data_IF_259373193702
#
_entry.id   IF_259373193702
#
_cell.length_a   1.000
_cell.length_b   1.000
_cell.length_c   1.000
_cell.angle_alpha   90.00
_cell.angle_beta   90.00
_cell.angle_gamma   90.00
#
_symmetry.space_group_name_H-M   'P 1'
#
loop_
_entity.id
_entity.type
_entity.pdbx_description
1 polymer ?
#
# COMPACT_ATOMS: atom_id res chain seq x y z
N UNK A 1 -9.30 28.23 9.32
CA UNK A 1 -10.50 27.22 9.34
C UNK A 1 -10.22 26.47 8.64
N UNK A 2 -9.95 24.97 8.55
CA UNK A 2 -9.87 23.82 7.79
C UNK A 2 -11.07 23.88 6.68
N UNK A 3 -10.76 23.67 5.26
CA UNK A 3 -11.07 23.72 4.30
C UNK A 3 -12.39 22.43 4.37
N UNK A 4 -13.65 21.91 4.75
CA UNK A 4 -14.23 20.94 4.57
C UNK A 4 -13.84 20.19 3.45
N UNK A 5 -14.03 18.81 3.32
CA UNK A 5 -13.68 17.89 1.87
C UNK A 5 -14.93 18.00 1.29
N UNK A 6 -14.95 18.36 -0.02
CA UNK A 6 -15.87 18.25 -0.67
C UNK A 6 -15.97 16.46 -1.10
N UNK A 7 -17.39 15.95 -1.53
CA UNK A 7 -17.25 14.45 -2.31
C UNK A 7 -16.43 14.51 -2.91
N UNK A 8 -15.87 15.05 -4.13
CA UNK A 8 -15.41 14.89 -4.61
C UNK A 8 -13.35 14.20 -4.39
N UNK A 9 -13.26 14.95 -2.94
CA UNK A 9 -12.53 14.58 -2.69
C UNK A 9 -12.33 13.68 -1.80
N UNK A 10 -13.58 13.51 -1.04
CA UNK A 10 -13.61 11.64 -0.45
C UNK A 10 -13.35 10.93 -1.36
N UNK A 11 -14.35 10.97 -2.54
CA UNK A 11 -14.12 9.55 -3.76
C UNK A 11 -12.67 9.44 -4.29
N UNK A 12 -11.78 10.55 -4.35
CA UNK A 12 -10.57 10.70 -4.82
C UNK A 12 -9.57 10.08 -3.43
N UNK A 13 -9.93 10.16 -2.38
CA UNK A 13 -9.09 9.23 -1.18
C UNK A 13 -9.37 7.53 -1.01
N UNK A 14 -11.26 7.45 -1.75
CA UNK A 14 -11.54 5.68 -1.44
C UNK A 14 -10.72 5.60 -2.87
N UNK A 15 -10.72 6.05 -3.96
CA UNK A 15 -10.52 5.32 -4.98
C UNK A 15 -8.80 5.30 -4.60
N UNK A 16 -7.83 6.49 -4.42
CA UNK A 16 -6.66 5.89 -4.44
C UNK A 16 -6.17 4.83 -3.21
N UNK A 17 -6.82 4.77 -2.20
CA UNK A 17 -6.37 4.14 -1.25
C UNK A 17 -6.56 2.30 -1.64
N UNK A 18 -8.22 1.99 -2.67
CA UNK A 18 -8.55 0.91 -2.96
C UNK A 18 -7.05 0.64 -3.97
N UNK A 19 -6.80 1.81 -4.38
CA UNK A 19 -5.94 1.18 -5.55
C UNK A 19 -4.58 0.59 -5.10
N UNK A 20 -4.21 1.78 -4.18
CA UNK A 20 -2.81 1.09 -3.28
C UNK A 20 -2.86 -0.45 -2.33
N UNK A 21 -3.78 -0.80 -2.29
CA UNK A 21 -4.27 -1.76 -1.57
C UNK A 21 -4.13 -2.94 -2.15
N UNK A 22 -5.18 -2.66 -3.38
CA UNK A 22 -4.85 -3.95 -4.95
C UNK A 22 -3.38 -3.83 -5.25
N UNK A 23 -2.54 -3.14 -5.13
CA UNK A 23 -1.07 -2.78 -5.54
C UNK A 23 -0.19 -3.85 -4.99
N UNK A 24 -0.75 -3.36 -3.01
CA UNK A 24 0.36 -3.87 -2.10
C UNK A 24 -0.20 -5.49 -2.15
N UNK A 25 -1.31 -5.60 -2.00
CA UNK A 25 -1.61 -7.19 -1.87
C UNK A 25 -1.05 -8.30 -3.45
N UNK A 26 -0.79 -7.03 -4.54
CA UNK A 26 -0.47 -7.93 -5.85
C UNK A 26 1.31 -7.77 -5.65
N UNK A 27 1.75 -7.20 -4.74
CA UNK A 27 3.25 -7.59 -4.32
C UNK A 27 3.88 -8.50 -3.99
N UNK A 28 2.99 -8.57 -2.76
CA UNK A 28 2.95 -9.87 -1.83
C UNK A 28 2.47 -10.97 -2.68
N UNK A 29 1.36 -11.10 -3.47
CA UNK A 29 1.48 -11.90 -4.31
C UNK A 29 2.56 -13.08 -5.05
N UNK A 30 3.20 -11.60 -5.52
CA UNK A 30 4.32 -11.58 -6.46
C UNK A 30 5.81 -11.99 -5.88
N UNK A 31 6.03 -11.91 -4.79
CA UNK A 31 6.71 -12.06 -3.38
C UNK A 31 6.87 -13.42 -2.99
N UNK A 32 5.64 -14.48 -3.21
CA UNK A 32 5.16 -15.12 -2.56
C UNK A 32 5.13 -15.96 -3.90
N UNK A 33 5.15 -15.85 -4.82
CA UNK A 33 5.46 -16.98 -6.05
C UNK A 33 6.58 -17.16 -6.34
N UNK A 34 7.57 -16.40 -5.38
CA UNK A 34 9.59 -16.99 -5.26
C UNK A 34 9.78 -17.33 -3.73
N UNK A 35 9.25 -16.77 -2.92
CA UNK A 35 9.62 -17.07 -1.43
C UNK A 35 8.37 -17.97 -0.80
N UNK A 36 7.41 -18.03 -1.20
CA UNK A 36 6.59 -19.04 -0.40
C UNK A 36 7.35 -19.94 0.35
N UNK A 37 8.50 -21.03 0.18
CA UNK A 37 9.04 -21.46 0.78
C UNK A 37 10.10 -21.54 1.54
N UNK A 38 10.19 -20.28 1.76
CA UNK A 38 11.50 -19.78 2.22
C UNK A 38 10.79 -19.70 3.94
N UNK A 39 12.08 -19.08 4.34
CA UNK A 39 12.26 -18.57 5.82
C UNK A 39 10.94 -17.59 6.29
N UNK A 40 10.81 -16.22 5.09
CA UNK A 40 10.21 -15.02 5.52
C UNK A 40 8.76 -15.52 4.52
N UNK A 41 8.37 -16.79 3.78
CA UNK A 41 7.35 -17.05 3.44
C UNK A 41 5.86 -17.08 4.25
N UNK A 42 5.40 -17.38 5.39
CA UNK A 42 5.05 -17.13 6.61
C UNK A 42 4.53 -15.98 7.04
N UNK A 43 6.00 -15.10 6.91
CA UNK A 43 5.93 -13.80 7.15
C UNK A 43 5.00 -12.96 6.12
N UNK A 44 5.70 -12.90 4.70
CA UNK A 44 4.55 -12.31 3.61
C UNK A 44 3.36 -12.69 3.29
N UNK A 45 3.20 -14.06 3.67
CA UNK A 45 2.01 -14.27 4.00
C UNK A 45 0.62 -14.00 4.69
N UNK A 46 1.33 -13.64 5.61
CA UNK A 46 0.68 -12.81 7.26
C UNK A 46 0.57 -11.50 6.48
N UNK A 47 1.29 -10.41 6.17
CA UNK A 47 0.89 -9.02 5.65
C UNK A 47 0.23 -9.37 4.61
N UNK A 48 0.44 -10.29 3.31
CA UNK A 48 -0.70 -10.12 2.43
C UNK A 48 -2.54 -10.62 2.90
N UNK A 49 -2.49 -11.15 3.86
CA UNK A 49 -3.69 -10.96 4.10
C UNK A 49 -4.47 -10.19 4.97
N UNK A 50 -3.38 -9.70 5.73
CA UNK A 50 -3.68 -7.59 6.38
C UNK A 50 -4.12 -7.01 5.21
N UNK A 51 -3.17 -7.43 4.21
CA UNK A 51 -3.66 -6.54 2.92
C UNK A 51 -5.23 -6.47 2.61
N UNK A 52 -5.16 -7.79 2.38
CA UNK A 52 -6.64 -8.72 1.81
C UNK A 52 -7.69 -7.89 2.77
N UNK A 53 -8.08 -7.79 4.36
CA UNK A 53 -8.45 -7.49 4.66
C UNK A 53 -8.42 -5.49 4.91
N UNK A 54 -7.67 -4.66 4.46
CA UNK A 54 -7.84 -3.52 3.78
C UNK A 54 -8.39 -3.55 2.64
N UNK A 55 -8.12 -4.57 1.66
CA UNK A 55 -8.94 -3.89 0.59
C UNK A 55 -10.41 -4.30 0.10
N UNK A 56 -10.69 -5.31 1.22
CA UNK A 56 -12.78 -5.42 1.51
C UNK A 56 -12.62 -4.56 2.30
N UNK A 57 -11.95 -3.96 2.81
CA UNK A 57 -12.44 -2.77 3.55
C UNK A 57 -13.11 -1.87 2.51
N UNK A 58 -11.40 -1.09 1.72
CA UNK A 58 -12.05 -0.43 0.39
C UNK A 58 -12.83 -0.44 -0.50
N UNK A 59 -13.07 -2.04 -0.67
CA UNK A 59 -14.39 -2.00 -1.34
C UNK A 59 -15.35 -1.95 -0.93
N UNK A 60 -16.00 -2.05 -0.03
CA UNK A 60 -16.96 -1.69 0.70
C UNK A 60 -17.27 -0.35 1.25
N UNK A 61 -16.25 0.57 0.98
CA UNK A 61 -16.42 2.03 1.17
C UNK A 61 -16.75 2.38 -0.08
N UNK A 62 -16.09 1.88 -1.10
CA UNK A 62 -16.27 2.18 -2.34
C UNK A 62 -18.03 2.24 -2.83
N UNK A 63 -18.28 1.40 -2.70
CA UNK A 63 -20.14 0.89 -2.80
C UNK A 63 -21.21 1.60 -2.04
N UNK A 64 -20.32 1.90 -0.80
CA UNK A 64 -21.01 2.27 0.36
C UNK A 64 -21.33 3.92 -0.03
N UNK A 65 -20.28 4.52 -0.68
CA UNK A 65 -20.32 6.14 -1.02
C UNK A 65 -20.26 6.18 -2.82
N UNK A 66 -20.93 5.22 -3.84
CA UNK A 66 -21.03 5.16 -4.78
C UNK A 66 -20.05 5.98 -5.80
N UNK A 67 -18.81 5.62 -5.36
CA UNK A 67 -17.36 5.82 -5.81
C UNK A 67 -17.14 4.52 -6.58
N UNK A 68 -16.55 4.73 -8.24
CA UNK A 68 -16.03 4.07 -8.80
C UNK A 68 -14.47 4.05 -8.58
N UNK A 69 -13.92 2.64 -8.74
CA UNK A 69 -12.59 2.14 -8.45
C UNK A 69 -11.53 3.39 -9.44
N UNK A 70 -10.22 2.86 -9.73
CA UNK A 70 -9.79 4.02 -10.86
C UNK A 70 -9.53 2.57 -11.97
N UNK A 71 -9.96 3.08 -13.55
CA UNK A 71 -9.54 2.56 -14.61
C UNK A 71 -8.28 1.98 -14.46
N UNK A 72 -7.42 2.60 -13.93
CA UNK A 72 -5.97 1.77 -13.87
C UNK A 72 -5.50 0.42 -12.95
N UNK A 73 -6.46 0.23 -12.50
CA UNK A 73 -6.19 -1.27 -11.87
C UNK A 73 -5.80 -1.86 -12.66
N UNK A 74 -5.88 -2.85 -13.68
CA UNK A 74 -5.14 -3.69 -14.53
C UNK A 74 -3.53 -3.44 -14.50
N UNK A 75 -3.32 -2.32 -14.71
CA UNK A 75 -2.23 -1.45 -14.64
C UNK A 75 -1.19 -1.87 -13.27
N UNK A 76 -2.29 -1.21 -12.36
CA UNK A 76 -1.66 -1.50 -11.00
C UNK A 76 -1.38 -2.78 -11.03
N UNK A 77 -2.32 -4.14 -11.13
CA UNK A 77 -2.10 -5.57 -10.78
C UNK A 77 -0.58 -5.75 -10.96
N UNK A 78 -0.74 -5.98 -12.66
CA UNK A 78 0.40 -6.32 -13.59
C UNK A 78 1.83 -5.67 -12.72
N UNK A 79 1.59 -4.36 -12.45
CA UNK A 79 3.24 -3.60 -12.09
C UNK A 79 3.51 -4.05 -10.24
N UNK A 80 2.38 -4.02 -9.78
CA UNK A 80 2.33 -4.41 -8.50
C UNK A 80 3.19 -5.82 -8.39
N UNK A 81 2.30 -7.05 -9.10
CA UNK A 81 3.16 -8.62 -9.01
C UNK A 81 4.71 -8.49 -9.28
N UNK A 82 4.85 -7.86 -10.61
CA UNK A 82 6.10 -7.83 -11.27
C UNK A 82 6.74 -6.96 -10.09
N UNK A 83 6.61 -6.02 -9.44
CA UNK A 83 7.60 -5.52 -8.39
C UNK A 83 8.01 -6.52 -7.74
N UNK A 84 7.15 -6.69 -7.10
CA UNK A 84 6.97 -8.23 -5.89
C UNK A 84 7.53 -9.61 -6.26
N UNK A 85 7.57 -9.83 -7.29
CA UNK A 85 8.38 -10.83 -8.17
C UNK A 85 9.76 -10.63 -8.11
N UNK A 86 9.84 -9.58 -8.71
CA UNK A 86 11.32 -8.78 -9.11
C UNK A 86 12.41 -8.45 -7.66
N UNK A 87 11.72 -7.97 -6.44
CA UNK A 87 12.44 -7.84 -5.55
C UNK A 87 12.70 -8.88 -5.00
N UNK A 88 11.65 -10.10 -5.14
CA UNK A 88 11.70 -11.68 -4.67
C UNK A 88 12.83 -12.45 -5.13
N UNK A 89 13.26 -11.95 -6.40
CA UNK A 89 14.41 -12.73 -7.32
C UNK A 89 15.69 -12.53 -6.75
N UNK A 90 15.81 -11.15 -6.78
CA UNK A 90 16.71 -10.32 -5.60
C UNK A 90 17.19 -11.12 -4.54
N UNK A 91 16.37 -11.83 -3.76
CA UNK A 91 16.56 -12.27 -2.43
C UNK A 91 15.64 -11.54 -1.54
N UNK A 92 15.18 -12.60 -0.59
CA UNK A 92 14.59 -12.27 0.79
C UNK A 92 14.85 -10.86 1.12
N UNK A 93 15.96 -10.46 1.21
CA UNK A 93 16.10 -9.05 2.26
C UNK A 93 16.24 -7.69 0.94
N UNK A 94 16.04 -8.02 -0.23
CA UNK A 94 15.79 -7.34 -1.27
C UNK A 94 13.70 -7.24 -1.11
N UNK A 95 13.11 -8.43 -0.91
CA UNK A 95 11.69 -8.33 -1.41
C UNK A 95 11.14 -7.52 0.45
N UNK A 96 12.10 -7.63 1.21
CA UNK A 96 11.70 -6.84 2.44
C UNK A 96 12.01 -5.30 2.43
N UNK A 97 13.12 -5.30 1.65
CA UNK A 97 13.42 -3.80 1.29
C UNK A 97 12.61 -2.73 0.56
N UNK A 98 11.73 -3.56 -0.46
CA UNK A 98 10.36 -3.36 -1.13
C UNK A 98 9.46 -3.12 -0.55
N UNK A 99 9.01 -3.67 0.50
CA UNK A 99 8.08 -3.62 1.72
C UNK A 99 8.12 -2.51 2.37
N UNK A 100 9.65 -2.48 3.16
CA UNK A 100 9.83 -1.24 3.56
C UNK A 100 9.56 0.03 2.54
N UNK A 101 9.77 0.25 1.34
CA UNK A 101 10.16 1.20 0.43
C UNK A 101 8.39 1.84 0.14
N UNK A 102 7.50 0.38 -0.25
CA UNK A 102 5.87 0.62 -0.21
C UNK A 102 5.66 1.21 0.89
N UNK A 103 5.45 0.72 2.05
CA UNK A 103 4.67 0.90 3.42
C UNK A 103 5.00 2.60 3.97
N UNK A 104 6.66 2.56 3.74
CA UNK A 104 6.61 3.94 4.41
C UNK A 104 6.05 5.26 3.26
N UNK A 105 5.57 5.22 1.56
CA UNK A 105 4.82 6.01 1.01
C UNK A 105 3.50 6.36 1.96
N UNK A 106 2.95 4.43 1.72
CA UNK A 106 1.31 4.63 2.32
C UNK A 106 1.24 5.25 3.55
N UNK A 107 1.67 4.19 4.24
CA UNK A 107 1.82 4.89 5.97
C UNK A 107 2.02 6.89 5.89
N UNK A 108 2.50 7.32 4.93
CA UNK A 108 2.79 8.68 5.02
C UNK A 108 1.31 9.46 4.26
N UNK A 109 0.99 8.28 3.17
CA UNK A 109 -0.14 8.78 2.90
C UNK A 109 -1.67 8.79 3.83
N UNK A 110 -1.80 7.34 3.81
CA UNK A 110 -3.10 7.48 5.35
C UNK A 110 -2.77 8.68 6.49
N UNK A 111 -1.62 8.81 6.98
CA UNK A 111 -1.38 9.95 8.07
C UNK A 111 -1.67 11.60 7.35
N UNK A 112 -1.70 11.94 6.16
CA UNK A 112 -1.70 13.02 5.62
C UNK A 112 -3.34 13.12 5.46
N UNK A 113 -3.94 11.87 5.12
CA UNK A 113 -5.58 11.84 4.58
C UNK A 113 -6.25 12.04 5.95
N UNK A 114 -6.02 11.53 6.87
CA UNK A 114 -6.64 11.10 8.65
C UNK A 114 -6.22 12.65 8.96
N UNK A 115 -5.28 13.57 8.41
CA UNK A 115 -5.22 14.79 9.03
C UNK A 115 -6.06 15.70 8.27
N UNK A 116 -6.47 15.19 7.11
CA UNK A 116 -7.18 16.19 6.51
C UNK A 116 -8.76 15.95 6.49
N UNK A 117 -9.11 15.04 7.14
CA UNK A 117 -10.43 14.74 7.24
C UNK A 117 -10.60 15.70 8.54
N UNK A 118 -12.22 15.38 8.30
CA UNK A 118 -12.83 16.78 9.71
C UNK A 118 -13.24 15.36 10.35
N UNK A 119 -14.34 15.93 11.51
CA UNK A 119 -14.82 15.57 12.42
C UNK A 119 -16.19 14.61 12.36
N UNK A 120 -16.56 15.64 10.93
CA UNK A 120 -17.69 14.44 10.31
C UNK A 120 -17.67 13.39 9.50
N UNK A 121 -16.95 12.62 9.65
CA UNK A 121 -15.88 11.31 9.13
C UNK A 121 -15.40 10.95 10.28
N UNK A 122 -15.94 11.10 11.36
CA UNK A 122 -14.83 9.76 12.49
C UNK A 122 -14.53 8.73 12.34
N UNK A 123 -15.33 7.69 11.59
CA UNK A 123 -15.30 6.55 10.98
C UNK A 123 -13.98 6.11 10.42
N UNK A 124 -14.18 6.99 8.84
CA UNK A 124 -12.99 7.08 7.85
C UNK A 124 -12.09 7.45 8.15
N UNK A 125 -11.52 8.40 9.34
CA UNK A 125 -10.58 8.76 9.64
C UNK A 125 -9.95 7.52 10.95
N UNK A 126 -10.77 6.89 11.26
CA UNK A 126 -10.22 6.14 12.18
C UNK A 126 -10.10 4.79 11.49
N UNK A 127 -10.49 4.72 10.54
CA UNK A 127 -10.37 3.68 9.53
C UNK A 127 -8.85 3.82 8.94
N UNK A 128 -8.40 4.58 8.00
CA UNK A 128 -7.03 5.39 7.64
C UNK A 128 -5.96 5.25 9.06
N UNK A 129 -6.33 5.78 10.30
CA UNK A 129 -5.20 5.67 11.56
C UNK A 129 -5.05 4.02 11.67
N UNK A 130 -6.20 3.33 11.58
CA UNK A 130 -5.94 2.05 11.77
C UNK A 130 -5.09 1.38 10.69
N UNK A 131 -5.00 1.49 9.68
CA UNK A 131 -4.09 1.48 8.20
C UNK A 131 -2.96 1.64 8.15
N UNK A 132 -2.81 2.99 8.68
CA UNK A 132 -1.50 3.71 8.64
C UNK A 132 -0.43 2.60 9.95
N UNK A 133 -1.25 2.31 10.68
CA UNK A 133 -0.78 1.62 12.10
C UNK A 133 0.13 0.41 11.86
N UNK A 134 -1.00 -0.05 10.83
CA UNK A 134 -0.86 -1.59 10.43
C UNK A 134 0.40 -1.50 9.11
N UNK A 135 0.04 -0.56 8.56
CA UNK A 135 1.50 -0.25 7.17
C UNK A 135 3.25 -0.13 8.55
N UNK A 136 2.58 0.87 9.44
CA UNK A 136 4.36 1.11 10.17
C UNK A 136 4.63 -0.79 11.24
N UNK A 137 3.60 -1.23 11.12
CA UNK A 137 4.20 -2.98 11.53
C UNK A 137 4.65 -3.61 10.29
N UNK A 138 4.23 -3.25 9.06
CA UNK A 138 4.64 -4.31 7.78
C UNK A 138 6.46 -3.24 7.70
N UNK A 139 6.07 -2.31 8.00
CA UNK A 139 7.52 -1.67 6.89
C UNK A 139 8.53 -2.22 8.75
N UNK A 140 7.74 -2.18 10.06
CA UNK A 140 8.70 -2.45 10.96
C UNK A 140 9.26 -3.98 10.62
N UNK A 141 8.62 -4.89 10.35
CA UNK A 141 8.67 -6.41 9.90
C UNK A 141 9.85 -6.11 8.64
N UNK A 142 9.88 -5.53 7.46
CA UNK A 142 10.41 -5.35 6.81
C UNK A 142 11.75 -5.19 7.45
N UNK A 143 11.74 -3.93 8.48
CA UNK A 143 13.42 -3.81 8.91
C UNK A 143 13.75 -5.30 9.54
N UNK A 144 13.03 -5.77 10.69
CA UNK A 144 13.56 -6.85 11.31
C UNK A 144 13.85 -8.45 10.41
N UNK A 145 13.79 -7.94 9.34
CA UNK A 145 14.23 -9.11 8.08
C UNK A 145 15.09 -8.66 7.67
N UNK A 146 15.61 -7.49 7.84
CA UNK A 146 17.23 -7.49 7.59
C UNK A 146 17.06 -6.42 5.90
N UNK A 147 15.85 -5.79 5.83
CA UNK A 147 15.45 -5.28 4.28
C UNK A 147 16.76 -4.03 4.15
N UNK A 148 16.64 -3.32 5.30
CA UNK A 148 17.67 -1.91 5.01
C UNK A 148 19.23 -3.15 4.55
N UNK A 149 19.94 -3.66 5.09
CA UNK A 149 21.03 -4.60 4.65
C UNK A 149 21.09 -5.06 2.90
N UNK A 150 19.58 -5.07 2.35
CA UNK A 150 19.94 -5.17 0.99
C UNK A 150 20.45 -4.64 0.12
N UNK A 151 21.40 -5.66 -0.62
CA UNK A 151 22.20 -4.63 -1.85
C UNK A 151 21.65 -3.48 -2.50
N UNK A 152 21.84 -2.28 -2.64
CA UNK A 152 21.63 -1.49 -3.03
C UNK A 152 20.20 -0.98 -2.71
N UNK A 153 19.65 -1.17 -1.47
CA UNK A 153 18.72 -0.99 -0.63
C UNK A 153 18.23 1.21 -0.87
N UNK A 154 18.97 1.81 -0.96
CA UNK A 154 18.49 3.27 -1.03
C UNK A 154 18.48 3.28 -2.37
N UNK A 155 18.75 2.81 -3.71
CA UNK A 155 18.57 2.73 -5.21
C UNK A 155 17.09 1.95 -5.27
N UNK A 156 16.75 1.34 -4.32
CA UNK A 156 15.48 0.41 -4.72
C UNK A 156 14.13 1.11 -3.92
N UNK A 157 14.92 1.72 -2.88
CA UNK A 157 13.82 2.41 -2.36
C UNK A 157 13.17 3.74 -3.01
N UNK A 158 14.41 4.02 -3.41
CA UNK A 158 14.12 5.63 -4.20
C UNK A 158 13.27 5.54 -5.29
N UNK A 159 13.84 4.28 -6.21
CA UNK A 159 12.74 3.84 -7.46
C UNK A 159 11.16 3.56 -7.20
N UNK A 160 11.29 2.57 -6.01
CA UNK A 160 10.06 1.95 -5.51
C UNK A 160 8.65 3.36 -4.97
N UNK A 161 9.63 4.05 -4.23
CA UNK A 161 9.08 5.34 -3.85
C UNK A 161 8.52 6.38 -4.79
N UNK A 162 9.33 6.19 -5.79
CA UNK A 162 9.28 7.62 -6.90
C UNK A 162 7.64 7.07 -7.70
N UNK A 163 7.94 5.40 -7.75
CA UNK A 163 6.64 4.87 -8.47
C UNK A 163 5.51 5.22 -7.86
N UNK A 164 5.69 4.66 -6.73
CA UNK A 164 4.02 4.60 -5.72
C UNK A 164 3.54 5.86 -5.73
N UNK A 165 4.43 6.99 -5.27
CA UNK A 165 3.98 8.66 -5.39
C UNK A 165 3.50 8.93 -6.77
N UNK A 166 4.16 8.49 -7.70
CA UNK A 166 3.46 8.50 -9.40
C UNK A 166 2.25 8.31 -9.17
N UNK A 167 2.14 6.72 -8.51
CA UNK A 167 0.63 6.05 -8.67
C UNK A 167 -0.42 6.44 -8.04
N UNK A 168 0.25 7.16 -7.24
CA UNK A 168 -0.87 7.56 -5.82
C UNK A 168 -1.36 9.15 -6.92
N UNK A 169 -0.70 9.99 -7.34
CA UNK A 169 -1.13 11.19 -7.96
C UNK A 169 -2.40 11.22 -9.29
N UNK A 170 -1.73 9.84 -9.94
CA UNK A 170 -2.50 9.46 -11.29
C UNK A 170 -3.78 8.88 -10.36
N UNK A 171 -3.71 8.58 -9.27
CA UNK A 171 -5.48 7.36 -9.03
C UNK A 171 -5.88 8.13 -8.43
N UNK A 172 -5.34 9.30 -7.87
CA UNK A 172 -6.36 10.23 -7.67
C UNK A 172 -7.21 10.95 -8.39
N UNK A 173 -6.86 11.05 -9.72
CA UNK A 173 -7.85 11.81 -10.85
C UNK A 173 -8.47 10.14 -11.52
N UNK A 174 -8.08 9.24 -11.82
CA UNK A 174 -8.78 8.24 -12.93
C UNK A 174 -9.36 7.30 -11.59
#
# INVERSE_FOLDING_TARGET
MKETLTKEDIDAILRVDHAGETAAAKIYDGQLAILKHTSVGPTIQHMKNQEQEHLDTFNKLLVENNTRPTVLLPIWNVMGFGLGMASAIMGEKAAMACTIAVEEVIGEHYAKQAEALDEDRPELKATLIKFRDEELDHLQTGVEHEGREASGYEIMKTIVQFGCRTAIKISEKL
#
